data_IF_483662079142
#
_entry.id   IF_483662079142
#
_cell.length_a   1.000
_cell.length_b   1.000
_cell.length_c   1.000
_cell.angle_alpha   90.00
_cell.angle_beta   90.00
_cell.angle_gamma   90.00
#
_symmetry.space_group_name_H-M   'P 1'
#
loop_
_entity.id
_entity.type
_entity.pdbx_description
1 polymer ?
#
# COMPACT_ATOMS: atom_id res chain seq x y z
N UNK A 1 -17.92 -18.79 20.78
CA UNK A 1 -17.89 -18.05 19.19
C UNK A 1 -16.98 -17.29 19.30
N UNK A 2 -15.97 -16.90 18.26
CA UNK A 2 -15.11 -16.02 18.23
C UNK A 2 -15.56 -14.36 17.92
N UNK A 3 -14.83 -13.01 18.40
CA UNK A 3 -15.62 -11.68 18.53
C UNK A 3 -16.15 -11.81 16.91
N UNK A 4 -17.46 -11.10 16.89
CA UNK A 4 -18.01 -10.91 15.33
C UNK A 4 -17.01 -10.19 13.93
N UNK A 5 -15.96 -9.89 14.51
CA UNK A 5 -15.13 -9.16 13.21
C UNK A 5 -14.16 -9.75 12.36
N UNK A 6 -14.20 -9.40 11.13
CA UNK A 6 -13.04 -10.28 10.43
C UNK A 6 -12.53 -9.13 9.07
N UNK A 7 -11.41 -9.60 8.69
CA UNK A 7 -10.97 -9.31 7.10
C UNK A 7 -11.23 -10.25 6.10
N UNK A 8 -12.04 -9.60 5.29
CA UNK A 8 -11.86 -10.11 3.74
C UNK A 8 -10.62 -9.36 3.21
N UNK A 9 -10.31 -10.97 2.20
CA UNK A 9 -9.27 -10.12 1.16
C UNK A 9 -10.03 -10.89 -0.02
N UNK A 10 -9.90 -10.38 -1.37
CA UNK A 10 -10.51 -10.35 -2.36
C UNK A 10 -9.30 -10.43 -3.36
N UNK A 11 -8.80 -11.91 -3.92
CA UNK A 11 -7.59 -11.90 -4.68
C UNK A 11 -8.13 -11.58 -6.01
N UNK A 12 -9.46 -11.43 -6.86
CA UNK A 12 -9.77 -10.88 -7.70
C UNK A 12 -10.09 -9.30 -8.08
N UNK A 13 -10.02 -8.53 -7.01
CA UNK A 13 -9.90 -7.26 -6.93
C UNK A 13 -8.07 -6.74 -7.18
N UNK A 14 -7.61 -7.60 -6.43
CA UNK A 14 -5.98 -7.92 -6.47
C UNK A 14 -5.19 -7.81 -7.81
N UNK A 15 -5.87 -8.77 -8.59
CA UNK A 15 -5.76 -9.14 -10.01
C UNK A 15 -6.05 -8.16 -10.67
N UNK A 16 -7.02 -7.81 -10.96
CA UNK A 16 -7.79 -6.34 -11.51
C UNK A 16 -7.11 -5.10 -11.40
N UNK A 17 -6.82 -4.72 -10.11
CA UNK A 17 -5.51 -3.84 -10.04
C UNK A 17 -4.62 -3.91 -10.52
N UNK A 18 -3.65 -4.98 -10.51
CA UNK A 18 -2.67 -5.19 -11.67
C UNK A 18 -2.62 -5.09 -13.09
N UNK A 19 -4.18 -5.56 -13.37
CA UNK A 19 -4.62 -5.34 -14.67
C UNK A 19 -4.76 -3.73 -15.00
N UNK A 20 -5.09 -2.85 -14.29
CA UNK A 20 -5.07 -1.60 -14.09
C UNK A 20 -3.41 -0.95 -13.81
N UNK A 21 -2.42 -1.50 -13.43
CA UNK A 21 -0.89 -1.12 -13.72
C UNK A 21 -0.49 -1.25 -14.76
N UNK A 22 -1.26 -2.09 -15.57
CA UNK A 22 -0.37 -2.59 -17.01
C UNK A 22 -1.02 -1.64 -17.80
N UNK A 23 -2.42 -1.51 -17.76
CA UNK A 23 -3.16 -0.38 -18.61
C UNK A 23 -2.77 0.91 -18.99
N UNK A 24 -2.04 1.64 -17.53
CA UNK A 24 -1.28 2.85 -17.15
C UNK A 24 -0.26 2.60 -18.17
N UNK A 25 0.38 1.81 -18.00
CA UNK A 25 2.20 1.92 -18.58
C UNK A 25 2.18 0.53 -19.15
N UNK A 26 1.57 0.32 -20.49
CA UNK A 26 1.45 -0.78 -21.29
C UNK A 26 2.73 -1.27 -21.89
N UNK A 27 3.69 -0.28 -21.67
CA UNK A 27 5.19 -0.91 -22.33
C UNK A 27 6.14 -0.66 -21.26
N UNK A 28 5.38 -0.72 -19.98
CA UNK A 28 6.27 -1.30 -18.66
C UNK A 28 6.15 -2.55 -17.87
N UNK A 29 6.55 -3.34 -17.18
CA UNK A 29 6.96 -4.21 -16.39
C UNK A 29 5.97 -3.55 -15.15
N UNK A 30 5.60 -4.33 -14.42
CA UNK A 30 4.56 -4.01 -13.41
C UNK A 30 5.57 -5.17 -11.91
N UNK A 31 5.89 -4.46 -11.20
CA UNK A 31 6.50 -5.21 -9.97
C UNK A 31 5.11 -4.93 -9.11
N UNK A 32 4.98 -6.19 -8.62
CA UNK A 32 3.38 -6.13 -7.64
C UNK A 32 4.86 -5.67 -5.83
N UNK A 33 4.60 -4.52 -5.95
CA UNK A 33 5.17 -4.11 -4.19
C UNK A 33 4.35 -4.62 -3.19
N UNK A 34 4.84 -5.67 -2.54
CA UNK A 34 4.31 -6.51 -1.43
C UNK A 34 4.89 -6.37 0.03
N UNK A 35 5.68 -5.56 0.66
CA UNK A 35 6.06 -5.32 1.93
C UNK A 35 5.20 -4.78 3.07
N UNK A 36 5.54 -4.58 3.91
CA UNK A 36 4.43 -4.79 5.31
C UNK A 36 3.78 -6.12 5.03
N UNK A 37 4.17 -7.11 4.97
CA UNK A 37 2.90 -8.55 4.87
C UNK A 37 1.97 -8.45 3.83
N UNK A 38 2.15 -7.71 2.45
CA UNK A 38 1.29 -7.28 1.35
C UNK A 38 0.28 -5.85 2.03
N UNK A 39 0.80 -5.11 2.45
CA UNK A 39 0.19 -3.94 2.96
C UNK A 39 -0.97 -4.58 4.03
N UNK A 40 -0.22 -5.33 4.96
CA UNK A 40 -1.29 -5.95 5.87
C UNK A 40 -2.59 -7.23 5.36
N UNK A 41 -2.47 -7.31 4.28
CA UNK A 41 -3.35 -8.45 3.77
C UNK A 41 -2.71 -9.51 3.83
N UNK A 42 -1.05 -10.22 4.31
CA UNK A 42 -0.57 -11.28 4.19
C UNK A 42 -0.52 -11.55 2.76
N UNK A 43 1.23 -11.99 2.61
CA UNK A 43 1.49 -12.20 1.32
C UNK A 43 0.69 -13.57 1.39
N UNK A 44 1.15 -15.07 1.81
CA UNK A 44 0.30 -15.73 0.65
C UNK A 44 -1.43 -15.85 0.44
N UNK A 45 -2.13 -15.09 1.44
CA UNK A 45 -3.19 -14.27 1.02
C UNK A 45 -3.08 -13.82 -0.56
N UNK A 46 -2.40 -12.51 -0.66
CA UNK A 46 -2.49 -11.69 -1.76
C UNK A 46 -1.85 -12.46 -2.81
N UNK A 47 -0.45 -13.72 -2.88
CA UNK A 47 0.28 -13.71 -3.71
C UNK A 47 -1.13 -13.82 -5.18
N UNK A 48 -1.55 -15.27 -4.98
CA UNK A 48 -2.56 -15.61 -6.53
C UNK A 48 -3.04 -14.42 -7.21
N UNK A 49 -3.35 -13.34 -6.27
CA UNK A 49 -4.37 -12.42 -6.72
C UNK A 49 -3.03 -11.24 -7.47
N UNK A 50 -1.56 -11.62 -7.26
CA UNK A 50 -0.73 -10.71 -7.88
C UNK A 50 0.21 -11.40 -8.47
N UNK A 51 -0.55 -12.60 -8.77
CA UNK A 51 0.48 -13.72 -9.35
C UNK A 51 0.56 -13.32 -11.33
N UNK A 52 -0.52 -12.78 -11.66
CA UNK A 52 -0.31 -11.61 -12.73
C UNK A 52 1.16 -10.54 -13.12
N UNK A 53 1.63 -9.95 -11.79
CA UNK A 53 2.64 -9.17 -12.11
C UNK A 53 4.16 -9.68 -12.80
N UNK A 54 4.94 -8.94 -13.18
CA UNK A 54 6.12 -9.22 -13.53
C UNK A 54 7.07 -9.74 -12.85
N UNK A 55 7.37 -9.37 -11.14
CA UNK A 55 7.77 -9.56 -10.44
C UNK A 55 7.56 -8.50 -9.32
N UNK A 56 8.31 -8.88 -7.99
CA UNK A 56 7.30 -8.74 -6.91
C UNK A 56 8.81 -7.41 -6.05
N UNK A 57 8.41 -6.77 -5.56
CA UNK A 57 9.34 -5.76 -4.43
C UNK A 57 8.74 -5.44 -3.33
N UNK A 58 10.00 -5.74 -2.53
CA UNK A 58 9.63 -5.88 -1.01
C UNK A 58 10.87 -5.21 0.14
N UNK A 59 10.63 -5.09 1.11
CA UNK A 59 12.51 -4.90 2.11
C UNK A 59 12.34 -6.47 2.73
N UNK A 60 12.29 -7.06 3.43
CA UNK A 60 12.02 -8.29 4.37
C UNK A 60 12.74 -9.28 3.72
N UNK A 61 13.67 -9.98 4.03
CA UNK A 61 14.42 -10.97 3.31
C UNK A 61 13.49 -12.20 3.24
N UNK A 62 12.72 -12.41 4.82
CA UNK A 62 11.60 -13.49 5.28
C UNK A 62 10.37 -12.87 4.16
N UNK A 63 9.73 -11.79 3.44
CA UNK A 63 9.45 -11.98 2.85
C UNK A 63 9.44 -12.52 1.40
N UNK A 64 10.62 -12.09 1.29
CA UNK A 64 11.16 -12.52 -0.28
C UNK A 64 11.27 -13.90 -0.07
N UNK A 65 11.77 -14.67 1.06
CA UNK A 65 11.46 -16.22 1.03
C UNK A 65 10.30 -16.73 1.19
N UNK A 66 9.34 -16.49 1.78
CA UNK A 66 7.74 -16.91 1.81
C UNK A 66 7.27 -16.90 0.40
N UNK A 67 7.84 -15.58 -0.49
CA UNK A 67 7.42 -15.75 -1.77
C UNK A 67 7.73 -16.36 -2.43
N UNK A 68 9.18 -17.13 -2.51
CA UNK A 68 10.03 -18.16 -3.45
C UNK A 68 9.43 -19.75 -2.89
N UNK A 69 8.74 -19.19 -1.47
CA UNK A 69 8.06 -20.73 -0.79
C UNK A 69 7.07 -20.97 -1.55
N UNK A 70 6.31 -20.25 -1.93
CA UNK A 70 5.05 -20.13 -2.91
C UNK A 70 5.17 -20.79 -4.07
N UNK A 71 6.17 -20.65 -4.55
CA UNK A 71 6.91 -21.04 -5.76
C UNK A 71 6.58 -20.11 -7.05
N UNK A 72 7.04 -18.84 -6.35
CA UNK A 72 7.35 -17.88 -7.74
C UNK A 72 9.03 -17.97 -7.63
N UNK A 73 9.21 -18.08 -9.50
CA UNK A 73 10.62 -18.04 -10.07
C UNK A 73 11.33 -16.91 -10.59
N UNK A 74 9.97 -16.01 -10.82
CA UNK A 74 10.51 -14.65 -11.50
C UNK A 74 11.51 -13.41 -10.67
N UNK A 75 11.61 -12.18 -11.06
CA UNK A 75 11.99 -11.35 -10.51
C UNK A 75 11.74 -10.79 -8.57
N UNK A 76 12.41 -10.54 -7.77
CA UNK A 76 12.37 -10.28 -7.03
C UNK A 76 12.83 -9.11 -6.53
N UNK A 77 12.50 -7.70 -6.07
CA UNK A 77 13.35 -6.93 -5.92
C UNK A 77 13.56 -5.99 -4.55
N UNK A 78 14.83 -6.35 -3.82
CA UNK A 78 14.58 -5.60 -2.38
C UNK A 78 14.87 -3.56 -2.77
N UNK A 79 13.94 -3.20 -2.44
CA UNK A 79 13.53 -2.03 -2.59
C UNK A 79 15.03 -1.11 -1.93
N UNK A 80 15.00 -1.41 -0.48
CA UNK A 80 16.36 -0.46 0.10
C UNK A 80 17.43 -1.61 -0.09
N UNK A 81 17.77 -2.59 -0.81
CA UNK A 81 19.11 -3.23 -0.48
C UNK A 81 19.35 -4.22 0.37
N UNK A 82 20.59 -4.37 0.94
CA UNK A 82 20.83 -4.96 1.72
C UNK A 82 21.48 -3.89 3.26
N UNK A 83 20.63 -4.56 4.00
CA UNK A 83 21.23 -3.92 5.55
C UNK A 83 22.60 -4.32 6.19
N UNK A 84 23.26 -5.50 5.71
CA UNK A 84 24.15 -5.91 6.13
C UNK A 84 24.60 -6.87 5.03
N UNK A 85 25.89 -6.97 5.45
CA UNK A 85 27.39 -7.38 4.26
C UNK A 85 26.22 -9.43 4.01
N UNK A 86 26.53 -9.69 4.89
CA UNK A 86 25.36 -11.09 5.14
C UNK A 86 24.19 -11.08 4.35
N UNK A 87 23.61 -9.98 4.14
CA UNK A 87 21.99 -10.30 3.07
C UNK A 87 22.59 -10.35 1.47
N UNK A 88 24.44 -10.36 1.32
CA UNK A 88 24.20 -10.39 -0.22
C UNK A 88 24.42 -11.93 -0.67
N UNK A 89 24.36 -13.01 0.52
CA UNK A 89 24.76 -14.35 0.47
C UNK A 89 23.22 -14.67 0.44
N UNK A 90 22.40 -13.70 1.04
CA UNK A 90 20.74 -14.16 0.48
C UNK A 90 20.53 -14.02 -0.41
N UNK A 91 20.87 -12.36 -0.89
CA UNK A 91 20.54 -12.03 -2.56
C UNK A 91 21.01 -13.30 -3.25
N UNK A 92 22.10 -13.74 -3.36
CA UNK A 92 22.81 -14.53 -4.11
C UNK A 92 21.68 -16.47 -4.14
N UNK A 93 21.36 -16.40 -3.22
CA UNK A 93 21.39 -17.81 -2.87
C UNK A 93 19.43 -17.81 -3.28
N UNK A 94 18.83 -16.44 -2.82
CA UNK A 94 17.38 -16.55 -3.23
C UNK A 94 17.16 -15.89 -4.96
N UNK A 95 18.39 -15.91 -5.11
CA UNK A 95 18.38 -14.68 -7.05
C UNK A 95 17.30 -13.49 -7.08
N UNK A 96 17.42 -12.81 -5.84
CA UNK A 96 17.02 -11.21 -6.02
C UNK A 96 17.97 -9.99 -6.33
N UNK A 97 17.14 -9.54 -6.97
CA UNK A 97 17.66 -8.37 -7.91
C UNK A 97 17.48 -6.95 -5.94
N UNK A 98 18.46 -5.96 -6.18
CA UNK A 98 18.27 -5.33 -5.12
C UNK A 98 18.86 -3.91 -5.24
N UNK A 99 18.25 -3.00 -4.55
CA UNK A 99 18.87 -1.59 -4.39
C UNK A 99 20.39 -1.46 -4.48
N UNK A 100 20.84 -0.48 -4.77
CA UNK A 100 22.01 0.25 -4.16
C UNK A 100 21.75 1.45 -3.93
N UNK A 101 22.37 2.05 -2.69
CA UNK A 101 21.73 3.63 -2.73
C UNK A 101 22.74 4.27 -1.55
N UNK A 102 24.00 3.49 -1.17
CA UNK A 102 24.41 4.30 -0.37
C UNK A 102 26.34 3.59 -0.80
N UNK A 103 27.33 3.78 -0.55
CA UNK A 103 28.78 3.37 -0.65
C UNK A 103 28.96 2.33 0.21
N UNK A 104 28.79 2.40 1.05
CA UNK A 104 28.58 0.82 2.15
C UNK A 104 28.04 0.12 1.38
N UNK A 105 26.91 0.12 0.62
CA UNK A 105 26.43 -1.02 0.07
C UNK A 105 27.19 -1.66 -1.17
N UNK A 106 27.74 -0.80 -1.76
CA UNK A 106 29.14 -1.16 -2.96
C UNK A 106 30.45 -1.81 -2.18
N UNK A 107 30.99 -1.41 -0.72
CA UNK A 107 31.47 -1.89 -0.90
C UNK A 107 31.53 -3.05 -0.24
N UNK A 108 30.21 -3.13 0.82
CA UNK A 108 30.23 -4.62 0.77
C UNK A 108 29.80 -5.45 -0.75
N UNK A 109 29.21 -5.54 -1.23
CA UNK A 109 29.28 -5.77 -3.00
C UNK A 109 30.84 -5.89 -3.30
N UNK A 110 31.87 -5.44 -2.99
CA UNK A 110 33.24 -5.72 -3.58
C UNK A 110 33.66 -6.71 -2.76
N UNK A 111 33.65 -6.77 -1.32
CA UNK A 111 34.03 -7.60 -0.42
C UNK A 111 33.24 -9.22 -0.91
N UNK A 112 31.85 -8.86 -1.27
CA UNK A 112 31.32 -10.45 -1.39
C UNK A 112 31.98 -11.32 -2.09
N UNK A 113 32.10 -13.16 -1.87
CA UNK A 113 32.60 -13.64 -2.52
C UNK A 113 31.54 -14.23 -2.92
N UNK A 114 30.98 -14.56 -4.44
CA UNK A 114 29.72 -14.94 -4.25
C UNK A 114 30.40 -15.72 -6.07
N UNK A 115 29.70 -16.68 -6.66
CA UNK A 115 29.52 -17.38 -8.07
C UNK A 115 28.57 -16.75 -9.15
N UNK A 116 27.09 -16.01 -8.32
CA UNK A 116 26.21 -15.74 -9.01
C UNK A 116 26.34 -14.28 -8.65
N UNK A 117 26.77 -13.39 -10.13
CA UNK A 117 26.78 -12.27 -9.85
C UNK A 117 25.48 -11.50 -9.72
N UNK A 118 25.20 -10.02 -8.87
CA UNK A 118 24.07 -9.57 -8.46
C UNK A 118 23.57 -8.83 -9.50
N UNK A 119 22.34 -8.83 -9.72
CA UNK A 119 21.41 -7.46 -10.84
C UNK A 119 21.16 -6.36 -9.61
N UNK A 120 21.69 -5.10 -9.76
CA UNK A 120 21.44 -4.14 -8.84
C UNK A 120 20.43 -3.09 -9.41
N UNK A 121 19.80 -2.06 -8.70
CA UNK A 121 19.09 -0.60 -8.92
C UNK A 121 19.97 0.36 -8.29
N UNK A 122 21.07 1.24 -9.55
CA UNK A 122 21.78 1.77 -8.46
C UNK A 122 20.66 3.48 -8.50
N UNK A 123 20.80 3.38 -7.01
CA UNK A 123 19.34 4.31 -6.64
C UNK A 123 19.76 5.98 -6.77
N UNK A 124 19.49 6.69 -7.80
CA UNK A 124 19.54 8.34 -7.40
C UNK A 124 18.30 8.74 -6.32
N UNK A 125 18.46 9.88 -5.72
CA UNK A 125 17.90 10.92 -5.00
C UNK A 125 17.84 12.49 -5.78
N UNK A 126 16.71 11.82 -6.33
CA UNK A 126 15.62 13.14 -7.49
C UNK A 126 15.35 14.41 -6.71
N UNK A 127 15.27 14.29 -5.64
CA UNK A 127 14.58 15.45 -4.70
C UNK A 127 14.04 14.59 -3.34
N UNK A 128 13.35 13.62 -3.13
CA UNK A 128 12.73 12.86 -1.90
C UNK A 128 13.50 13.02 -0.75
N UNK A 129 14.73 13.14 -0.77
CA UNK A 129 15.97 13.38 0.07
C UNK A 129 15.64 12.19 1.27
N UNK A 130 15.53 11.07 0.89
CA UNK A 130 15.31 9.84 2.21
C UNK A 130 16.21 9.18 1.51
N UNK A 131 16.51 7.97 0.28
CA UNK A 131 17.63 6.82 0.26
C UNK A 131 18.08 7.62 -1.09
N UNK A 132 19.15 7.26 -1.55
CA UNK A 132 19.86 7.70 -3.19
C UNK A 132 20.94 8.22 -2.90
N UNK A 133 22.25 7.99 -4.14
CA UNK A 133 23.03 9.23 -4.13
C UNK A 133 22.76 10.34 -4.73
N UNK A 134 23.46 11.19 -4.31
CA UNK A 134 23.21 12.76 -4.85
C UNK A 134 23.50 12.58 -6.52
N UNK A 135 23.01 13.70 -7.64
CA UNK A 135 23.35 13.63 -8.50
C UNK A 135 24.79 13.28 -8.84
N UNK A 136 25.64 14.22 -7.80
CA UNK A 136 27.63 14.79 -7.72
C UNK A 136 27.78 13.03 -7.86
N UNK A 137 27.36 12.25 -6.89
CA UNK A 137 28.10 10.90 -6.49
C UNK A 137 27.59 9.88 -7.46
N UNK A 138 26.43 9.82 -7.73
CA UNK A 138 25.62 9.00 -8.36
C UNK A 138 26.19 8.49 -10.03
N UNK A 139 27.42 9.28 -10.35
CA UNK A 139 28.17 8.66 -11.94
C UNK A 139 29.34 7.76 -10.88
N UNK A 140 29.81 8.59 -10.09
CA UNK A 140 31.17 7.52 -8.94
C UNK A 140 30.80 6.37 -8.88
N UNK A 141 29.25 6.38 -7.97
CA UNK A 141 28.91 5.40 -7.45
C UNK A 141 28.94 4.30 -8.86
N UNK A 142 28.23 4.63 -9.85
CA UNK A 142 27.86 3.47 -11.01
C UNK A 142 28.93 3.12 -11.84
N UNK A 143 30.37 4.03 -11.35
CA UNK A 143 31.90 3.50 -12.53
C UNK A 143 32.49 2.69 -11.18
N UNK A 144 32.05 2.67 -10.15
CA UNK A 144 32.35 1.90 -9.29
C UNK A 144 31.73 0.32 -9.25
N UNK A 145 30.84 0.41 -9.36
CA UNK A 145 29.78 -0.66 -9.40
C UNK A 145 30.42 -1.43 -10.76
N UNK A 146 30.39 -1.21 -12.00
CA UNK A 146 30.91 -1.27 -13.08
C UNK A 146 32.12 -2.23 -13.49
N UNK A 147 33.17 -1.71 -12.37
CA UNK A 147 34.26 -2.47 -12.13
C UNK A 147 33.94 -3.71 -11.25
N UNK A 148 33.30 -4.01 -10.23
CA UNK A 148 32.81 -4.76 -9.82
C UNK A 148 32.83 -6.41 -10.46
N UNK A 149 33.15 -7.29 -10.78
CA UNK A 149 32.97 -8.81 -11.10
C UNK A 149 31.68 -9.42 -10.43
N UNK A 150 31.22 -9.03 -9.31
CA UNK A 150 30.08 -9.48 -8.45
C UNK A 150 28.86 -8.53 -9.08
N UNK A 151 28.84 -7.90 -10.08
CA UNK A 151 27.92 -7.32 -10.41
C UNK A 151 27.52 -7.59 -12.40
N UNK A 152 26.51 -7.88 -12.65
CA UNK A 152 25.65 -8.68 -13.87
C UNK A 152 25.61 -7.40 -14.52
N UNK A 153 24.17 -6.25 -13.91
CA UNK A 153 23.39 -5.74 -14.24
C UNK A 153 22.79 -4.47 -13.46
N UNK A 154 23.34 -3.26 -14.00
CA UNK A 154 22.84 -2.32 -13.13
C UNK A 154 21.39 -1.52 -13.87
N UNK A 155 20.76 -1.67 -13.51
CA UNK A 155 19.60 -0.74 -13.50
C UNK A 155 19.45 0.66 -12.46
N UNK A 156 18.29 1.55 -13.15
CA UNK A 156 18.64 2.46 -12.72
C UNK A 156 17.14 2.56 -11.64
N UNK A 157 17.35 4.00 -10.46
CA UNK A 157 16.35 3.72 -9.61
C UNK A 157 16.05 5.49 -9.45
N UNK A 158 15.01 5.73 -9.45
CA UNK A 158 14.56 6.74 -8.38
C UNK A 158 12.81 6.94 -7.47
N UNK A 159 12.58 7.67 -6.73
CA UNK A 159 11.64 7.55 -6.04
C UNK A 159 10.95 9.17 -6.46
N UNK A 160 9.53 8.89 -6.79
CA UNK A 160 9.02 10.76 -6.57
C UNK A 160 8.50 10.76 -5.07
N UNK A 161 8.50 12.10 -4.81
CA UNK A 161 8.18 12.73 -3.39
C UNK A 161 6.67 13.30 -4.06
N UNK A 162 6.01 13.51 -5.02
CA UNK A 162 4.93 14.55 -4.92
C UNK A 162 4.20 13.71 -6.35
N UNK A 163 4.21 12.81 -6.69
CA UNK A 163 3.37 12.27 -7.44
C UNK A 163 1.88 12.22 -7.63
N UNK A 164 1.34 12.65 -6.42
CA UNK A 164 0.15 12.61 -5.80
C UNK A 164 -0.15 13.68 -5.81
N UNK A 165 0.55 15.25 -5.65
CA UNK A 165 0.42 16.61 -5.36
C UNK A 165 0.69 17.67 -6.46
N UNK A 166 0.08 18.53 -6.51
CA UNK A 166 0.27 19.73 -7.67
C UNK A 166 1.98 20.10 -7.80
N UNK A 167 2.64 19.57 -7.58
CA UNK A 167 4.21 19.35 -7.83
C UNK A 167 4.55 18.97 -8.62
N UNK A 168 4.08 17.46 -8.40
CA UNK A 168 4.06 16.60 -9.80
C UNK A 168 5.58 15.64 -9.74
N UNK A 169 5.56 14.97 -11.42
CA UNK A 169 7.15 14.74 -11.29
C UNK A 169 8.32 15.65 -12.01
N UNK A 170 7.97 16.41 -12.40
CA UNK A 170 8.29 17.28 -13.59
C UNK A 170 10.21 17.20 -12.97
N UNK A 171 10.06 18.07 -11.91
CA UNK A 171 11.63 18.72 -11.59
C UNK A 171 12.47 17.14 -11.15
N UNK A 172 11.86 16.54 -10.31
CA UNK A 172 12.51 15.21 -10.13
C UNK A 172 12.94 14.59 -11.66
N UNK A 173 12.43 14.65 -12.41
CA UNK A 173 12.43 13.43 -13.65
C UNK A 173 13.97 14.43 -14.35
N UNK A 174 13.67 15.86 -14.49
CA UNK A 174 14.70 16.55 -15.06
C UNK A 174 15.92 16.75 -14.17
N UNK A 175 16.11 15.93 -12.80
CA UNK A 175 17.34 16.01 -11.74
C UNK A 175 17.78 14.32 -12.62
N UNK A 176 16.56 13.27 -12.57
CA UNK A 176 17.29 11.86 -12.64
C UNK A 176 17.35 12.16 -14.88
N UNK A 177 16.79 12.19 -15.50
CA UNK A 177 17.43 12.38 -16.46
C UNK A 177 18.69 13.13 -16.59
N UNK A 178 18.97 14.33 -16.47
CA UNK A 178 20.23 15.32 -16.31
C UNK A 178 21.54 13.88 -15.99
N UNK A 179 21.15 13.46 -15.13
CA UNK A 179 22.23 12.57 -14.13
C UNK A 179 22.41 11.29 -14.76
N UNK A 180 21.41 10.37 -15.73
CA UNK A 180 21.49 9.62 -16.48
C UNK A 180 21.88 9.60 -18.17
N UNK A 181 21.59 10.75 -18.45
CA UNK A 181 21.14 10.89 -19.65
C UNK A 181 22.00 9.79 -20.81
N UNK A 182 23.33 9.62 -20.71
CA UNK A 182 24.25 8.89 -21.53
C UNK A 182 24.30 7.85 -20.27
N UNK A 183 23.57 6.75 -19.55
CA UNK A 183 23.31 5.34 -19.01
C UNK A 183 22.71 4.66 -19.31
N UNK A 184 23.26 3.70 -20.51
CA UNK A 184 22.24 2.16 -20.34
C UNK A 184 21.57 1.70 -18.94
N UNK A 185 21.38 1.14 -19.13
CA UNK A 185 20.51 -0.17 -18.09
C UNK A 185 18.50 0.33 -18.07
N UNK A 186 18.27 -0.78 -17.73
CA UNK A 186 16.46 -0.49 -17.49
C UNK A 186 16.46 0.47 -16.25
N UNK A 187 15.14 1.11 -16.07
CA UNK A 187 14.21 2.40 -15.12
C UNK A 187 13.45 1.91 -14.62
N UNK A 188 13.46 2.01 -13.13
CA UNK A 188 12.32 2.17 -12.28
C UNK A 188 11.83 3.31 -11.89
N UNK A 189 11.41 4.24 -12.15
CA UNK A 189 10.69 5.44 -11.42
C UNK A 189 9.42 5.51 -11.06
N UNK A 190 8.49 5.30 -11.45
CA UNK A 190 7.28 5.43 -11.20
C UNK A 190 6.52 4.34 -10.11
N UNK A 191 6.14 5.65 -8.95
CA UNK A 191 5.24 4.51 -7.74
C UNK A 191 3.65 4.43 -8.00
N UNK A 192 2.65 3.86 -7.49
CA UNK A 192 1.27 3.93 -7.91
C UNK A 192 0.41 5.06 -8.58
N UNK A 193 1.34 6.74 -7.61
CA UNK A 193 0.76 7.57 -8.16
C UNK A 193 1.12 8.30 -9.47
N UNK A 194 2.02 8.07 -9.83
CA UNK A 194 2.73 8.52 -10.59
C UNK A 194 2.67 7.52 -12.16
N UNK A 195 2.17 5.93 -11.53
CA UNK A 195 1.64 4.93 -12.63
C UNK A 195 0.53 5.67 -13.11
N UNK A 196 -0.34 6.25 -12.30
CA UNK A 196 -1.87 6.04 -12.61
C UNK A 196 -1.99 7.72 -13.19
N UNK A 197 -1.35 8.93 -12.92
CA UNK A 197 -1.63 9.66 -12.86
C UNK A 197 -0.75 10.20 -14.24
N UNK A 198 0.46 9.83 -14.58
CA UNK A 198 1.51 9.58 -15.62
C UNK A 198 1.53 9.11 -16.67
N UNK A 199 1.12 7.72 -16.24
CA UNK A 199 1.54 6.60 -17.08
C UNK A 199 0.08 6.67 -18.02
N UNK A 200 -1.20 6.66 -17.59
CA UNK A 200 -2.38 7.21 -18.71
C UNK A 200 -2.31 7.95 -19.81
N UNK A 201 -1.70 9.22 -19.32
CA UNK A 201 -1.53 10.07 -20.13
C UNK A 201 -0.37 10.38 -20.97
N UNK A 202 -1.33 9.72 -22.56
CA UNK A 202 -0.79 9.21 -23.20
C UNK A 202 -0.61 10.70 -24.25
N UNK A 203 -1.14 11.36 -23.75
CA UNK A 203 -1.17 13.00 -24.27
C UNK A 203 0.01 13.86 -23.75
N UNK A 204 0.52 13.59 -22.96
CA UNK A 204 1.67 14.21 -22.35
C UNK A 204 2.91 13.69 -22.84
N UNK A 205 3.13 12.74 -24.03
CA UNK A 205 3.96 11.91 -24.49
C UNK A 205 5.21 11.76 -23.71
N UNK A 206 5.08 11.42 -22.64
CA UNK A 206 6.18 11.01 -21.45
C UNK A 206 6.79 9.44 -21.12
N UNK A 207 6.56 8.44 -21.62
CA UNK A 207 7.02 7.32 -21.84
C UNK A 207 8.15 6.69 -20.55
N UNK A 208 8.99 8.13 -20.14
CA UNK A 208 10.02 7.88 -19.21
C UNK A 208 9.61 8.12 -17.90
N UNK A 209 8.28 8.51 -17.40
CA UNK A 209 7.53 8.48 -16.13
C UNK A 209 7.89 6.88 -15.63
N UNK A 210 7.29 5.87 -16.60
CA UNK A 210 6.78 4.75 -16.21
C UNK A 210 8.26 4.31 -16.24
N UNK A 211 9.36 3.89 -16.93
CA UNK A 211 10.33 3.44 -17.76
C UNK A 211 10.34 2.30 -17.93
N UNK A 212 11.03 1.26 -17.29
CA UNK A 212 10.73 -0.03 -18.01
C UNK A 212 10.16 -0.93 -17.01
N UNK A 213 10.16 -0.50 -15.95
CA UNK A 213 9.65 -0.92 -14.53
C UNK A 213 8.64 0.02 -13.75
N UNK A 214 7.85 -0.05 -13.95
CA UNK A 214 6.33 0.64 -12.73
C UNK A 214 6.39 -0.47 -11.38
N UNK A 215 6.50 0.57 -10.33
CA UNK A 215 6.26 -0.18 -8.89
C UNK A 215 4.94 -0.05 -8.18
N UNK A 216 4.30 -0.56 -8.81
CA UNK A 216 2.76 -0.59 -8.07
C UNK A 216 2.52 -1.32 -6.58
N UNK A 217 2.12 0.03 -5.58
CA UNK A 217 1.86 -0.52 -4.67
C UNK A 217 0.91 -0.16 -4.04
N UNK A 218 0.06 0.62 -3.43
CA UNK A 218 -1.08 1.31 -3.22
C UNK A 218 -2.22 0.86 -3.73
N UNK A 219 -1.74 1.12 -5.00
CA UNK A 219 -2.46 0.87 -6.00
C UNK A 219 -3.46 -0.27 -6.36
N UNK A 220 -2.56 -1.60 -6.04
CA UNK A 220 -2.76 -3.06 -6.05
C UNK A 220 -3.55 -3.51 -5.38
N UNK A 221 -3.85 -3.04 -4.10
CA UNK A 221 -5.12 -2.91 -2.62
C UNK A 221 -6.03 -1.91 -3.05
N UNK A 222 -6.36 -1.40 -3.90
CA UNK A 222 -7.44 -0.76 -3.90
C UNK A 222 -7.85 0.52 -3.11
N UNK A 223 -7.03 1.52 -3.10
CA UNK A 223 -6.78 2.57 -2.69
C UNK A 223 -6.23 3.94 -3.38
N UNK A 224 -6.93 5.05 -3.62
CA UNK A 224 -6.27 5.84 -4.41
C UNK A 224 -4.86 6.96 -4.08
N UNK A 225 -4.06 7.16 -4.44
CA UNK A 225 -2.90 7.85 -4.26
C UNK A 225 -2.91 9.20 -3.44
N UNK A 226 -4.23 9.73 -4.25
CA UNK A 226 -4.52 11.01 -4.67
C UNK A 226 -6.12 11.29 -4.13
N UNK A 227 -6.26 10.74 -3.14
CA UNK A 227 -7.49 11.48 -2.55
C UNK A 227 -7.47 12.18 -1.61
N UNK A 228 -8.29 13.27 -1.53
CA UNK A 228 -9.70 13.61 -2.33
C UNK A 228 -9.84 13.71 -3.76
N UNK A 229 -8.74 14.01 -4.45
CA UNK A 229 -8.48 14.92 -5.69
C UNK A 229 -9.04 13.65 -6.68
N UNK A 230 -8.66 13.11 -6.28
CA UNK A 230 -9.44 11.30 -7.47
C UNK A 230 -9.56 10.17 -6.48
N UNK A 231 -10.49 9.82 -6.58
CA UNK A 231 -11.37 8.72 -6.03
C UNK A 231 -10.88 7.21 -6.66
N UNK A 232 -11.14 5.95 -6.00
CA UNK A 232 -10.60 4.74 -6.69
C UNK A 232 -11.94 4.39 -7.37
N UNK A 233 -12.68 4.60 -8.10
CA UNK A 233 -13.61 4.65 -9.13
C UNK A 233 -13.31 5.49 -10.12
N UNK A 234 -12.76 6.95 -9.83
CA UNK A 234 -11.68 7.45 -11.25
C UNK A 234 -10.69 6.93 -11.57
N UNK A 235 -9.93 5.92 -11.10
CA UNK A 235 -8.80 5.02 -11.16
C UNK A 235 -9.06 3.90 -11.79
N UNK A 236 -10.56 3.44 -11.72
CA UNK A 236 -11.08 1.73 -11.76
C UNK A 236 -10.26 0.97 -10.89
N UNK A 237 -10.41 0.93 -9.33
CA UNK A 237 -9.43 0.56 -9.19
C UNK A 237 -10.75 -0.39 -7.93
N UNK A 238 -10.25 -1.45 -7.27
CA UNK A 238 -11.28 -2.24 -6.59
C UNK A 238 -10.50 -2.71 -4.74
N UNK A 239 -11.38 -2.29 -4.35
CA UNK A 239 -10.73 -2.73 -2.73
C UNK A 239 -10.63 -3.56 -2.99
N UNK A 240 -9.44 -3.97 -2.44
CA UNK A 240 -8.44 -5.79 -2.13
C UNK A 240 -8.92 -6.21 -0.42
N UNK A 241 -9.41 -5.19 0.32
CA UNK A 241 -9.56 -5.60 1.68
C UNK A 241 -10.85 -5.23 2.31
N UNK A 242 -11.86 -5.83 2.88
CA UNK A 242 -13.41 -5.56 3.31
C UNK A 242 -12.40 -5.71 5.09
N UNK A 243 -12.67 -4.68 5.91
CA UNK A 243 -13.09 -4.98 7.09
C UNK A 243 -14.75 -4.99 7.71
N UNK A 244 -15.25 -5.69 8.33
CA UNK A 244 -16.20 -6.20 8.81
C UNK A 244 -16.83 -6.39 9.95
N UNK A 245 -17.75 -5.85 10.95
CA UNK A 245 -18.24 -6.46 12.13
C UNK A 245 -19.61 -6.46 12.11
N UNK A 246 -20.37 -6.48 13.35
CA UNK A 246 -21.51 -6.80 13.76
C UNK A 246 -21.97 -5.68 15.00
N UNK A 247 -23.31 -5.35 14.67
CA UNK A 247 -23.84 -4.42 16.34
C UNK A 247 -24.12 -5.87 17.51
N UNK A 248 -23.24 -5.56 18.55
CA UNK A 248 -23.57 -6.27 19.33
C UNK A 248 -24.40 -5.41 20.70
N UNK A 249 -24.77 -4.30 20.64
CA UNK A 249 -25.73 -3.76 22.00
C UNK A 249 -26.23 -2.83 21.07
N UNK A 250 -27.70 -2.36 21.74
CA UNK A 250 -28.62 -1.17 21.23
C UNK A 250 -28.58 -0.10 22.34
N UNK A 251 -28.66 1.07 22.10
CA UNK A 251 -28.85 1.96 23.16
C UNK A 251 -29.74 3.00 22.51
N UNK A 252 -30.62 3.87 23.47
CA UNK A 252 -31.51 4.45 23.27
C UNK A 252 -30.92 5.95 23.52
N UNK A 253 -30.51 7.24 23.16
CA UNK A 253 -30.00 8.36 24.08
C UNK A 253 -31.35 9.49 23.91
N UNK A 254 -31.48 9.58 25.09
CA UNK A 254 -32.13 10.78 25.40
C UNK A 254 -31.30 12.73 24.91
N UNK A 255 -31.95 13.32 24.71
CA UNK A 255 -31.01 14.92 24.57
C UNK A 255 -30.41 15.21 25.61
N UNK A 256 -29.04 15.56 25.37
CA UNK A 256 -28.19 15.52 26.75
C UNK A 256 -27.19 14.45 27.29
N UNK A 257 -27.71 12.62 26.95
CA UNK A 257 -27.33 12.03 27.03
C UNK A 257 -25.86 11.89 26.14
N UNK A 258 -24.58 11.70 26.90
CA UNK A 258 -23.10 11.37 26.23
C UNK A 258 -22.65 10.36 25.73
N UNK A 259 -21.76 9.79 24.67
CA UNK A 259 -21.48 8.96 24.53
C UNK A 259 -19.49 8.91 24.75
N UNK A 260 -19.14 7.43 25.02
CA UNK A 260 -18.31 6.84 25.20
C UNK A 260 -16.84 8.07 26.02
N UNK A 261 -15.75 7.76 25.84
CA UNK A 261 -14.62 8.37 26.89
C UNK A 261 -14.50 9.49 26.98
N UNK A 262 -15.08 10.66 27.78
CA UNK A 262 -14.53 11.82 27.62
C UNK A 262 -15.95 12.55 27.36
N UNK A 263 -16.89 11.93 27.11
CA UNK A 263 -18.48 12.43 26.93
C UNK A 263 -17.77 13.09 25.40
N UNK A 264 -17.62 12.61 24.30
CA UNK A 264 -16.69 13.25 23.42
C UNK A 264 -18.11 13.70 22.17
N UNK A 265 -19.17 12.53 22.54
CA UNK A 265 -20.26 13.23 21.85
C UNK A 265 -21.64 13.89 22.49
N UNK A 266 -22.70 14.43 22.55
CA UNK A 266 -23.76 14.81 22.87
C UNK A 266 -25.10 14.91 21.97
N UNK A 267 -25.97 13.71 22.64
CA UNK A 267 -27.02 13.66 21.55
C UNK A 267 -27.64 14.79 21.88
N UNK A 268 -28.30 15.90 20.82
CA UNK A 268 -28.82 17.11 21.06
C UNK A 268 -30.04 16.92 20.69
N UNK A 269 -30.64 15.43 19.89
CA UNK A 269 -32.25 14.81 20.16
C UNK A 269 -32.33 13.35 19.76
N UNK A 270 -33.67 12.75 20.83
CA UNK A 270 -33.37 11.45 20.78
C UNK A 270 -32.55 10.51 19.72
N UNK A 271 -31.81 9.66 19.75
CA UNK A 271 -30.67 8.97 19.05
C UNK A 271 -30.74 7.53 19.24
N UNK A 272 -30.96 6.68 18.20
CA UNK A 272 -30.88 5.04 17.93
C UNK A 272 -28.96 4.99 17.97
N UNK A 273 -28.30 4.02 18.60
CA UNK A 273 -27.59 3.98 18.42
C UNK A 273 -26.85 2.49 18.79
N UNK A 274 -25.94 1.80 18.00
CA UNK A 274 -25.57 0.32 17.95
C UNK A 274 -23.98 0.69 18.29
N UNK A 275 -23.89 -0.69 19.29
CA UNK A 275 -22.38 -0.64 19.53
C UNK A 275 -21.91 -1.88 19.07
N UNK A 276 -20.63 -1.77 18.11
CA UNK A 276 -20.10 -2.27 17.48
C UNK A 276 -18.79 -3.12 17.85
N UNK A 277 -18.21 -4.42 17.12
CA UNK A 277 -17.25 -5.13 18.28
C UNK A 277 -16.15 -4.94 17.54
N UNK A 278 -15.50 -3.47 17.24
CA UNK A 278 -14.21 -3.41 16.55
C UNK A 278 -13.75 -1.95 17.06
N UNK A 279 -12.76 -1.95 17.65
CA UNK A 279 -11.80 -0.97 18.32
C UNK A 279 -10.31 -0.91 17.58
N UNK A 280 -9.61 0.12 18.23
CA UNK A 280 -8.18 -0.02 18.23
C UNK A 280 -7.36 -0.50 18.25
N UNK A 281 -7.29 -1.98 19.72
CA UNK A 281 -6.77 -2.75 18.86
C UNK A 281 -7.29 -3.85 17.99
N UNK A 282 -8.21 -3.53 17.30
CA UNK A 282 -8.46 -4.49 16.00
C UNK A 282 -7.69 -4.10 14.66
N UNK A 283 -6.87 -2.31 14.87
CA UNK A 283 -6.44 -1.65 13.56
C UNK A 283 -7.56 -0.70 13.49
N UNK A 284 -8.44 -0.51 13.65
CA UNK A 284 -9.23 0.67 13.78
C UNK A 284 -8.55 1.48 14.41
N UNK A 285 -8.46 3.09 13.98
CA UNK A 285 -7.64 4.37 13.97
C UNK A 285 -8.34 4.97 15.11
N UNK A 286 -8.22 4.89 16.09
CA UNK A 286 -8.09 5.43 17.90
C UNK A 286 -8.49 6.99 17.42
N UNK A 287 -7.85 7.63 16.80
CA UNK A 287 -8.26 8.90 16.48
C UNK A 287 -9.63 9.74 15.26
N UNK A 288 -10.01 8.36 14.93
CA UNK A 288 -11.00 8.88 14.06
C UNK A 288 -12.13 9.27 14.89
N UNK A 289 -12.51 10.66 14.45
CA UNK A 289 -13.19 11.85 14.68
C UNK A 289 -15.32 11.10 14.72
N UNK A 290 -15.83 11.83 15.57
CA UNK A 290 -17.37 11.46 15.24
C UNK A 290 -17.76 12.22 13.94
N UNK A 291 -18.43 11.22 13.22
CA UNK A 291 -18.94 11.63 11.77
C UNK A 291 -18.20 11.19 10.59
N UNK A 292 -16.67 10.25 11.08
CA UNK A 292 -16.63 9.17 10.43
C UNK A 292 -17.20 8.47 9.75
N UNK A 293 -17.43 7.82 8.44
CA UNK A 293 -18.33 6.92 7.74
C UNK A 293 -18.04 5.29 8.49
N UNK A 294 -19.41 4.75 8.14
CA UNK A 294 -19.21 3.30 8.19
C UNK A 294 -20.16 2.69 7.52
N UNK A 295 -20.55 1.86 7.26
CA UNK A 295 -21.75 1.14 6.72
C UNK A 295 -22.61 -0.01 7.24
N UNK A 296 -23.78 0.27 7.48
CA UNK A 296 -24.54 -0.78 8.78
C UNK A 296 -25.32 -1.26 7.17
N UNK A 297 -25.52 -2.55 7.65
CA UNK A 297 -26.27 -3.23 6.49
C UNK A 297 -26.32 -2.87 4.92
N UNK A 298 -25.60 -2.32 4.89
CA UNK A 298 -24.82 -1.48 3.54
C UNK A 298 -25.48 0.04 3.49
N UNK A 299 -26.50 0.54 4.40
CA UNK A 299 -26.60 2.11 4.69
C UNK A 299 -25.11 2.84 4.87
N UNK A 300 -25.42 3.82 4.92
CA UNK A 300 -23.88 5.03 4.79
C UNK A 300 -25.01 5.51 6.50
N UNK A 301 -23.93 5.64 7.06
CA UNK A 301 -23.91 6.21 8.76
C UNK A 301 -22.70 6.51 9.12
N UNK A 302 -22.20 6.93 10.63
CA UNK A 302 -21.22 7.50 11.03
C UNK A 302 -20.98 6.65 12.21
N UNK A 303 -19.41 6.88 12.61
CA UNK A 303 -19.28 6.52 13.83
C UNK A 303 -19.54 7.64 14.79
N UNK A 304 -19.72 7.82 16.24
CA UNK A 304 -20.16 8.75 17.66
C UNK A 304 -19.53 8.31 18.61
N UNK A 305 -18.71 9.01 19.27
CA UNK A 305 -18.46 9.27 20.58
C UNK A 305 -16.51 8.91 19.90
N UNK A 306 -15.68 8.64 20.65
CA UNK A 306 -14.24 8.10 20.57
C UNK A 306 -14.11 6.37 20.30
N UNK A 307 -13.69 6.56 19.80
CA UNK A 307 -13.01 4.60 19.36
C UNK A 307 -12.82 4.27 20.34
N UNK A 308 -13.21 3.20 21.54
CA UNK A 308 -12.53 2.34 22.47
C UNK A 308 -11.44 1.38 21.73
N UNK A 309 -11.11 0.82 22.88
CA UNK A 309 -10.25 -0.60 22.64
C UNK A 309 -10.66 -1.54 21.59
N UNK A 310 -11.89 -1.88 21.63
CA UNK A 310 -12.38 -3.03 21.50
C UNK A 310 -13.89 -3.09 20.97
N UNK A 311 -14.48 -1.33 20.98
CA UNK A 311 -15.77 -0.93 20.65
C UNK A 311 -15.84 0.21 19.92
N UNK A 312 -16.61 0.48 18.87
CA UNK A 312 -17.01 1.33 18.62
C UNK A 312 -18.35 1.81 18.33
N UNK A 313 -19.13 3.19 18.57
CA UNK A 313 -20.14 3.40 18.73
C UNK A 313 -21.15 4.55 16.93
N UNK A 314 -22.14 3.40 16.36
CA UNK A 314 -22.74 3.89 15.20
C UNK A 314 -24.30 4.82 15.49
N UNK A 315 -24.20 5.84 14.76
CA UNK A 315 -25.81 6.30 14.44
C UNK A 315 -26.42 5.33 13.86
N UNK A 316 -27.13 4.78 13.86
CA UNK A 316 -28.44 3.85 13.62
C UNK A 316 -29.80 4.88 13.10
N UNK A 317 -29.90 6.09 13.43
CA UNK A 317 -30.90 7.00 12.81
C UNK A 317 -31.21 6.80 10.91
N UNK A 318 -30.13 6.38 10.57
CA UNK A 318 -30.45 6.38 9.14
C UNK A 318 -30.57 5.14 8.91
N UNK A 319 -30.50 4.02 10.02
CA UNK A 319 -31.00 2.72 9.56
C UNK A 319 -32.05 2.28 10.47
N UNK A 320 -33.33 2.43 10.30
CA UNK A 320 -34.15 2.11 11.29
C UNK A 320 -34.26 0.34 11.11
N UNK A 321 -34.26 -0.36 10.11
CA UNK A 321 -34.17 -1.97 10.14
C UNK A 321 -32.88 -2.29 11.33
N UNK A 322 -32.02 -1.73 11.37
CA UNK A 322 -31.16 -1.99 11.96
C UNK A 322 -31.13 -2.52 13.55
N UNK A 323 -30.13 -3.91 13.63
CA UNK A 323 -30.48 -4.59 14.90
C UNK A 323 -29.21 -5.00 15.22
N UNK A 324 -29.32 -5.98 16.66
CA UNK A 324 -28.26 -6.76 17.24
C UNK A 324 -27.80 -7.50 16.13
N UNK A 325 -26.89 -7.83 16.01
CA UNK A 325 -26.38 -8.68 14.53
C UNK A 325 -26.51 -8.36 12.83
N UNK A 326 -26.60 -6.56 13.05
CA UNK A 326 -26.67 -6.17 11.91
C UNK A 326 -25.34 -6.21 11.92
N UNK A 327 -24.95 -6.23 10.08
CA UNK A 327 -23.47 -6.06 9.51
C UNK A 327 -23.20 -4.69 9.40
N UNK A 328 -22.02 -4.33 10.09
CA UNK A 328 -21.05 -3.06 9.72
C UNK A 328 -19.95 -3.18 9.38
N UNK A 329 -19.66 -2.40 8.06
CA UNK A 329 -18.71 -2.16 6.94
C UNK A 329 -17.61 -1.21 7.57
N UNK A 330 -16.59 -1.37 7.99
CA UNK A 330 -15.39 -0.35 8.65
C UNK A 330 -15.12 0.12 7.09
N UNK A 331 -14.66 -0.71 6.12
CA UNK A 331 -13.96 -0.18 4.60
C UNK A 331 -14.52 -1.63 4.04
N UNK A 332 -14.43 -1.63 2.30
CA UNK A 332 -14.40 -2.26 1.57
C UNK A 332 -16.02 -2.19 0.99
N UNK A 333 -15.76 -3.49 1.13
CA UNK A 333 -17.45 -4.31 0.22
C UNK A 333 -18.53 -4.48 1.57
N UNK A 334 -19.43 -3.59 1.54
CA UNK A 334 -20.37 -4.06 2.26
C UNK A 334 -21.47 -5.05 1.68
N UNK A 335 -22.81 -4.85 2.15
CA UNK A 335 -23.80 -5.99 1.40
C UNK A 335 -24.44 -5.19 0.39
N UNK A 336 -25.16 -6.14 -0.68
CA UNK A 336 -25.30 -6.06 -2.03
C UNK A 336 -23.91 -5.02 -2.72
N UNK A 337 -24.22 -3.90 -3.58
CA UNK A 337 -23.18 -3.37 -4.10
C UNK A 337 -22.77 -2.44 -3.46
N UNK A 338 -23.05 -2.32 -2.03
CA UNK A 338 -22.12 -0.69 -1.36
C UNK A 338 -21.25 -1.04 -1.11
N UNK A 339 -20.48 0.00 -0.97
CA UNK A 339 -18.98 0.68 -0.84
C UNK A 339 -18.64 0.93 -0.18
N UNK A 340 -17.47 1.19 0.72
CA UNK A 340 -17.16 2.21 1.89
C UNK A 340 -15.82 2.02 1.35
N UNK A 341 -15.07 3.39 0.50
CA UNK A 341 -13.58 3.28 0.36
C UNK A 341 -12.66 3.62 1.73
N UNK A 342 -11.82 2.93 2.02
CA UNK A 342 -10.61 3.08 2.96
C UNK A 342 -10.24 4.43 2.72
N UNK A 343 -9.87 5.11 2.25
CA UNK A 343 -9.56 6.45 1.99
C UNK A 343 -10.77 7.38 2.94
N UNK A 344 -11.73 7.11 2.74
CA UNK A 344 -12.94 8.09 3.12
C UNK A 344 -12.64 7.90 4.75
N UNK A 345 -12.37 6.57 5.45
CA UNK A 345 -12.13 6.17 6.86
C UNK A 345 -10.81 7.00 6.95
N UNK A 346 -10.01 6.98 6.29
CA UNK A 346 -8.78 7.29 6.99
C UNK A 346 -8.18 8.81 6.78
N UNK A 347 -9.19 9.65 5.67
CA UNK A 347 -8.89 11.31 5.75
C UNK A 347 -9.58 11.88 7.07
N UNK A 348 -10.59 11.49 7.73
CA UNK A 348 -11.14 11.99 8.63
C UNK A 348 -10.30 11.85 9.90
N UNK A 349 -9.60 10.48 10.19
CA UNK A 349 -8.91 10.08 10.82
C UNK A 349 -7.55 11.39 10.83
N UNK A 350 -7.81 11.54 9.78
CA UNK A 350 -6.23 12.64 9.33
C UNK A 350 -4.60 11.34 9.45
N UNK A 351 -5.23 10.32 8.43
CA UNK A 351 -3.83 9.17 7.94
C UNK A 351 -4.30 9.06 6.49
N UNK A 352 -3.46 7.67 6.50
CA UNK A 352 -4.24 7.24 5.18
C UNK A 352 -4.41 5.61 5.00
N UNK A 353 -4.89 5.24 3.91
CA UNK A 353 -5.41 4.16 3.46
C UNK A 353 -4.59 3.16 3.49
N UNK A 354 -2.91 3.70 3.20
CA UNK A 354 -2.23 2.62 3.39
C UNK A 354 -1.67 1.89 5.34
N UNK A 355 -1.70 3.06 6.56
CA UNK A 355 -1.69 2.97 7.64
C UNK A 355 -2.90 1.74 7.76
N UNK A 356 -3.66 2.26 7.59
CA UNK A 356 -5.36 1.50 8.37
C UNK A 356 -5.15 -0.06 7.73
N UNK A 357 -4.87 -0.49 6.09
CA UNK A 357 -4.34 -1.73 5.97
C UNK A 357 -3.24 -2.32 6.97
N UNK A 358 -2.21 -1.32 6.90
CA UNK A 358 -1.19 -2.21 7.76
C UNK A 358 -1.12 -2.23 9.21
N UNK A 359 -2.27 -1.53 9.64
CA UNK A 359 -2.58 -1.61 11.17
C UNK A 359 -3.34 -2.61 11.47
N UNK A 360 -4.02 -3.90 10.47
CA UNK A 360 -4.73 -4.36 10.98
C UNK A 360 -3.92 -5.94 12.03
N UNK A 361 -4.62 -5.74 12.64
CA UNK A 361 -4.45 -6.69 13.97
C UNK A 361 -4.46 -8.39 13.82
N UNK A 362 -3.55 -9.31 14.10
CA UNK A 362 -3.21 -10.66 14.41
C UNK A 362 -4.37 -11.32 14.98
N UNK A 363 -5.22 -10.76 15.92
CA UNK A 363 -6.86 -10.59 16.66
C UNK A 363 -7.40 -10.66 15.60
N UNK A 364 -7.35 -10.41 14.71
CA UNK A 364 -8.49 -10.41 13.71
C UNK A 364 -8.52 -11.41 12.67
N UNK A 365 -9.53 -12.44 12.77
CA UNK A 365 -9.56 -13.03 11.65
C UNK A 365 -9.47 -12.97 10.18
N UNK A 366 -8.91 -13.37 9.06
CA UNK A 366 -8.67 -13.03 7.78
C UNK A 366 -9.37 -14.05 6.71
N UNK A 367 -10.20 -13.93 5.71
CA UNK A 367 -10.34 -14.75 5.13
C UNK A 367 -10.14 -14.12 3.58
N UNK A 368 -9.76 -15.24 3.18
CA UNK A 368 -9.84 -14.61 1.45
C UNK A 368 -10.89 -15.26 0.75
N UNK A 369 -11.46 -14.07 -0.09
CA UNK A 369 -12.67 -14.53 -0.79
C UNK A 369 -12.39 -14.02 -2.64
N UNK A 370 -13.24 -14.56 -3.22
CA UNK A 370 -12.75 -14.67 -4.72
C UNK A 370 -14.03 -13.12 -4.87
#
# INVERSE_FOLDING_TARGET
MPRPIEALIHTEALAHNIGRARDCAPDARVWAVVKANAYGHGIERAFEGLRSADGFAMLDFDEARRIRDLGWRGPILMLEGCFEQRDLELCSRLGLWHAVHCEQQIDWLAEHKTHTPHRVFLKLNSGMNRLGFTPTAFRGARARLELLPQVDEISLMTHFSDADGDRGVAAQLAVFEAATADMAGERTLANSAATLRHGADRLAKSPRVAGDWVRAGIMNYGCAPDYPERTIADWNLRPAMTLRSKVIALQQLQPGDTVGYGSAFTADAPLRIGVVACGYADGYPRHAPSGTPVLVDGVRTRIIGRVSMDMITVDLGPVPGAGFGSEVTLWGHGPGSSLLPIDEVARPAGTIGYELMCALAQRVPVRVVD
#
